data_IF_206029679622
#
_entry.id   IF_206029679622
#
_cell.length_a   1.000
_cell.length_b   1.000
_cell.length_c   1.000
_cell.angle_alpha   90.00
_cell.angle_beta   90.00
_cell.angle_gamma   90.00
#
_symmetry.space_group_name_H-M   'P 1'
#
loop_
_entity.id
_entity.type
_entity.pdbx_description
1 polymer ?
#
# COMPACT_ATOMS: atom_id res chain seq x y z
N UNK A 1 11.48 -1.51 -26.22
CA UNK A 1 10.41 -2.52 -25.03
C UNK A 1 9.03 -1.68 -25.30
N UNK A 2 7.74 -2.37 -25.43
CA UNK A 2 6.75 -1.46 -25.21
C UNK A 2 6.26 -0.81 -24.18
N UNK A 3 6.12 0.43 -24.09
CA UNK A 3 5.10 1.01 -23.14
C UNK A 3 4.05 0.18 -22.51
N UNK A 4 3.45 -0.22 -23.16
CA UNK A 4 1.94 -1.13 -22.74
C UNK A 4 2.42 -2.59 -22.26
N UNK A 5 3.67 -3.07 -22.06
CA UNK A 5 4.27 -3.97 -21.11
C UNK A 5 4.73 -3.23 -19.49
N UNK A 6 4.93 -2.09 -19.74
CA UNK A 6 5.67 -1.83 -18.67
C UNK A 6 4.16 -1.21 -17.97
N UNK A 7 3.62 -0.40 -18.46
CA UNK A 7 2.11 0.03 -17.67
C UNK A 7 1.38 -1.19 -17.33
N UNK A 8 1.02 -2.23 -17.93
CA UNK A 8 0.63 -3.77 -17.88
C UNK A 8 1.06 -4.20 -15.65
N UNK A 9 2.53 -4.29 -16.17
CA UNK A 9 3.80 -4.54 -15.49
C UNK A 9 2.84 -3.54 -14.28
N UNK A 10 3.06 -2.46 -13.86
CA UNK A 10 2.87 -1.32 -12.92
C UNK A 10 1.70 -1.47 -12.09
N UNK A 11 0.13 -1.76 -13.18
CA UNK A 11 -1.27 -2.12 -12.71
C UNK A 11 -1.00 -3.64 -11.86
N UNK A 12 -0.13 -4.60 -12.62
CA UNK A 12 -0.62 -5.62 -12.13
C UNK A 12 0.59 -5.50 -10.52
N UNK A 13 1.71 -4.83 -10.40
CA UNK A 13 2.00 -4.44 -8.95
C UNK A 13 1.36 -3.77 -8.00
N UNK A 14 0.34 -2.44 -8.88
CA UNK A 14 -0.60 -1.99 -7.82
C UNK A 14 -1.69 -2.85 -7.71
N UNK A 15 -2.03 -3.36 -8.12
CA UNK A 15 -3.26 -4.60 -7.95
C UNK A 15 -2.80 -5.29 -6.52
N UNK A 16 -1.49 -5.96 -6.63
CA UNK A 16 -1.44 -7.21 -6.16
C UNK A 16 -1.03 -6.60 -4.86
N UNK A 17 -0.55 -5.58 -4.66
CA UNK A 17 -0.23 -4.26 -3.44
C UNK A 17 -1.47 -3.67 -2.39
N UNK A 18 -2.23 -3.50 -3.13
CA UNK A 18 -3.47 -3.12 -2.44
C UNK A 18 -4.84 -4.32 -2.34
N UNK A 19 -4.62 -5.55 -3.43
CA UNK A 19 -5.13 -6.64 -2.93
C UNK A 19 -4.22 -7.85 -2.42
N UNK A 20 -3.77 -7.01 -1.65
CA UNK A 20 -2.92 -8.56 -0.84
C UNK A 20 -3.65 -9.58 -0.35
N UNK A 21 -3.90 -10.33 -1.31
CA UNK A 21 -5.23 -11.36 -1.07
C UNK A 21 -5.23 -12.02 0.31
N UNK A 22 -6.32 -11.93 1.04
CA UNK A 22 -6.36 -12.65 2.55
C UNK A 22 -6.43 -14.19 1.77
N UNK A 23 -5.40 -14.44 1.51
CA UNK A 23 -4.97 -15.97 0.89
C UNK A 23 -5.85 -16.69 2.46
N UNK A 24 -6.70 -17.14 2.24
CA UNK A 24 -7.74 -17.70 3.28
C UNK A 24 -6.92 -19.10 3.79
N UNK A 25 -5.75 -19.65 3.59
CA UNK A 25 -4.63 -20.44 3.93
C UNK A 25 -3.75 -19.85 5.32
N UNK A 26 -3.24 -18.63 4.89
CA UNK A 26 -2.54 -18.07 5.40
C UNK A 26 -3.04 -17.24 6.75
N UNK A 27 -3.94 -16.76 6.28
CA UNK A 27 -5.02 -15.58 7.02
C UNK A 27 -5.38 -15.67 8.61
N UNK A 28 -6.20 -18.01 8.57
CA UNK A 28 -6.12 -18.25 9.34
C UNK A 28 -5.67 -18.44 10.83
N UNK A 29 -3.96 -17.51 10.62
CA UNK A 29 -3.21 -17.29 11.82
C UNK A 29 -2.88 -15.61 12.14
N UNK A 30 -3.55 -14.89 11.01
CA UNK A 30 -3.38 -13.27 11.26
C UNK A 30 -4.17 -12.87 12.46
N UNK A 31 -3.54 -12.18 12.99
CA UNK A 31 -4.36 -11.08 14.21
C UNK A 31 -5.25 -10.17 13.79
N UNK A 32 -6.05 -9.68 14.31
CA UNK A 32 -6.63 -8.31 13.87
C UNK A 32 -5.16 -6.92 13.90
N UNK A 33 -4.10 -6.98 14.83
CA UNK A 33 -3.41 -6.58 14.58
C UNK A 33 -2.36 -6.56 13.92
N UNK A 34 -2.35 -7.42 12.89
CA UNK A 34 -1.53 -8.12 11.64
C UNK A 34 -2.03 -7.21 10.55
N UNK A 35 -3.53 -7.19 10.41
CA UNK A 35 -3.91 -6.95 9.44
C UNK A 35 -4.59 -5.50 9.38
N UNK A 36 -4.32 -4.93 10.78
CA UNK A 36 -4.61 -3.34 10.63
C UNK A 36 -3.11 -2.54 10.30
N UNK A 37 -2.21 -3.37 10.51
CA UNK A 37 -0.86 -2.75 10.00
C UNK A 37 -0.43 -2.99 8.51
N UNK A 38 -0.91 -3.83 7.94
CA UNK A 38 -1.19 -4.07 6.65
C UNK A 38 -2.48 -3.03 6.11
N UNK A 39 -3.23 -2.46 6.48
CA UNK A 39 -3.89 -1.76 5.95
C UNK A 39 -2.63 -0.18 6.30
N UNK A 40 -2.78 0.10 7.39
CA UNK A 40 -1.87 1.70 7.84
C UNK A 40 -0.84 1.35 6.12
N UNK A 41 0.13 0.32 6.14
CA UNK A 41 0.76 0.42 5.25
C UNK A 41 0.45 0.54 3.76
N UNK A 42 -0.99 0.23 3.45
CA UNK A 42 -1.42 0.36 2.38
C UNK A 42 -1.99 1.69 1.94
N UNK A 43 -2.52 2.61 3.24
CA UNK A 43 -3.01 4.03 3.43
C UNK A 43 -1.83 4.71 3.23
N UNK A 44 -0.83 4.29 3.65
CA UNK A 44 0.36 5.10 3.55
C UNK A 44 1.07 5.24 2.14
N UNK A 45 0.88 4.35 1.76
CA UNK A 45 0.79 3.71 0.19
C UNK A 45 0.66 4.92 -0.70
N UNK A 46 -1.24 4.74 -0.74
CA UNK A 46 -2.02 5.45 -1.06
C UNK A 46 -1.78 6.75 -0.85
N UNK A 47 -1.40 7.25 0.12
CA UNK A 47 -1.10 8.75 0.33
C UNK A 47 -0.28 9.59 -0.46
N UNK A 48 1.23 8.60 -0.50
CA UNK A 48 2.28 8.97 -0.93
C UNK A 48 2.02 8.76 -2.80
N UNK A 49 1.01 8.10 -3.44
CA UNK A 49 0.77 7.96 -4.70
C UNK A 49 -0.20 9.19 -4.92
N UNK A 50 -0.96 9.19 -4.15
CA UNK A 50 -1.84 11.07 -4.46
C UNK A 50 -0.71 12.10 -4.21
N UNK A 51 -0.02 11.99 -3.45
CA UNK A 51 0.90 13.45 -3.17
C UNK A 51 1.60 13.29 -4.45
N UNK A 52 2.07 12.19 -5.32
CA UNK A 52 2.43 12.01 -6.02
C UNK A 52 2.13 12.68 -7.61
N UNK A 53 0.70 12.26 -7.29
CA UNK A 53 -0.17 12.11 -8.89
C UNK A 53 -0.75 13.69 -8.76
N UNK A 54 -0.49 14.67 -7.72
CA UNK A 54 -0.56 15.98 -7.34
C UNK A 54 0.21 17.11 -8.19
N UNK A 55 1.10 16.30 -8.61
CA UNK A 55 2.56 17.07 -9.14
C UNK A 55 1.61 17.87 -10.65
N UNK A 56 2.30 19.57 -10.40
CA UNK A 56 1.04 20.27 -11.16
C UNK A 56 2.07 20.33 -12.87
N UNK A 57 2.76 19.93 -13.22
CA UNK A 57 3.58 19.72 -14.24
C UNK A 57 4.42 18.22 -14.80
N UNK A 58 4.43 17.74 -15.64
CA UNK A 58 4.99 16.64 -16.03
C UNK A 58 6.80 17.05 -16.12
N UNK A 59 7.37 16.74 -15.42
CA UNK A 59 8.96 17.16 -15.13
C UNK A 59 9.80 16.16 -16.41
N UNK A 60 11.21 17.05 -16.68
CA UNK A 60 11.61 16.58 -17.69
C UNK A 60 12.50 15.00 -17.27
N UNK A 61 11.89 14.05 -16.43
CA UNK A 61 12.10 12.94 -15.93
C UNK A 61 10.78 11.93 -15.64
N UNK A 62 9.67 12.65 -16.16
CA UNK A 62 8.42 11.92 -16.45
C UNK A 62 8.45 10.79 -17.58
N UNK A 63 8.72 9.57 -17.04
CA UNK A 63 7.96 8.70 -17.65
C UNK A 63 7.63 7.50 -17.51
N UNK A 64 7.23 6.33 -17.63
CA UNK A 64 6.20 5.48 -17.19
C UNK A 64 7.65 4.33 -16.26
N UNK A 65 9.18 4.22 -16.96
CA UNK A 65 9.59 3.46 -16.19
C UNK A 65 9.90 4.16 -15.05
N UNK A 66 10.13 4.98 -14.82
CA UNK A 66 10.24 6.48 -13.29
C UNK A 66 9.40 5.84 -12.58
N UNK A 67 8.06 5.73 -13.41
CA UNK A 67 6.65 6.26 -12.40
C UNK A 67 6.52 4.76 -11.93
N UNK A 68 7.12 3.56 -12.75
CA UNK A 68 7.15 2.01 -12.36
C UNK A 68 8.63 1.99 -10.80
N UNK A 69 9.78 2.45 -11.32
CA UNK A 69 10.29 2.71 -10.45
C UNK A 69 10.05 3.92 -8.81
N UNK A 70 8.84 4.82 -8.86
CA UNK A 70 8.55 5.18 -7.76
C UNK A 70 7.51 4.52 -6.95
N UNK A 71 6.71 3.50 -7.91
CA UNK A 71 5.34 2.68 -7.01
C UNK A 71 6.64 2.02 -6.45
N UNK A 72 7.19 0.64 -6.73
CA UNK A 72 8.15 -0.09 -6.27
C UNK A 72 8.44 0.97 -5.09
N UNK A 73 9.43 2.13 -5.27
CA UNK A 73 9.74 2.65 -4.35
C UNK A 73 8.74 2.93 -2.75
N UNK A 74 7.89 3.67 -3.25
CA UNK A 74 6.78 3.85 -2.30
C UNK A 74 6.45 2.90 -1.61
N UNK A 75 6.06 1.51 -2.47
CA UNK A 75 5.49 0.01 -1.41
C UNK A 75 6.65 0.32 -0.51
N UNK A 76 7.88 -0.15 -0.51
CA UNK A 76 8.69 -0.37 0.33
C UNK A 76 9.04 0.69 1.42
N UNK A 77 8.81 1.62 1.18
CA UNK A 77 8.53 3.05 1.94
C UNK A 77 7.72 3.02 3.09
N UNK A 78 6.29 2.61 2.53
CA UNK A 78 5.18 2.20 3.08
C UNK A 78 5.00 1.29 4.36
N UNK A 79 5.51 -0.03 4.17
CA UNK A 79 5.92 -0.79 4.72
C UNK A 79 7.09 -0.27 5.76
N UNK A 80 7.88 0.12 5.43
CA UNK A 80 8.72 0.88 6.75
C UNK A 80 8.21 2.07 7.30
N UNK A 81 7.33 2.97 7.03
CA UNK A 81 7.16 3.99 7.35
C UNK A 81 5.97 3.27 7.95
N UNK A 82 5.19 2.55 8.13
CA UNK A 82 3.86 2.23 8.66
C UNK A 82 4.55 1.42 9.82
N UNK A 83 5.18 0.51 10.08
CA UNK A 83 6.04 0.26 11.12
C UNK A 83 7.20 1.21 11.88
N UNK A 84 7.81 2.33 11.65
CA UNK A 84 8.53 2.97 12.23
C UNK A 84 7.86 4.20 12.54
N UNK A 85 6.75 4.42 12.11
CA UNK A 85 5.69 5.75 12.12
C UNK A 85 4.37 5.07 12.16
N UNK A 86 3.77 4.94 13.23
CA UNK A 86 2.52 4.66 13.56
C UNK A 86 1.78 6.11 13.10
N UNK A 87 0.48 6.19 12.42
CA UNK A 87 -0.23 7.63 12.42
C UNK A 87 -1.71 7.37 12.90
N UNK A 88 -1.51 5.83 13.85
CA UNK A 88 -2.68 5.87 14.53
C UNK A 88 -3.91 5.15 13.92
N UNK A 89 -3.36 4.41 12.90
CA UNK A 89 -4.61 4.12 11.90
C UNK A 89 -4.61 2.52 12.12
N UNK A 90 -3.41 1.89 12.79
CA UNK A 90 -4.06 0.26 12.46
C UNK A 90 -4.68 0.60 14.08
N UNK A 91 -4.27 1.33 15.39
CA UNK A 91 -4.80 1.06 16.48
C UNK A 91 -5.90 1.54 16.80
N UNK A 92 -6.40 2.49 15.72
CA UNK A 92 -7.63 3.04 15.64
C UNK A 92 -8.90 1.90 15.20
N UNK A 93 -8.10 0.96 14.44
CA UNK A 93 -9.25 0.02 13.88
C UNK A 93 -9.13 -1.56 14.96
N UNK A 94 -7.68 -1.58 15.28
CA UNK A 94 -7.94 -2.57 16.45
C UNK A 94 -9.06 -2.38 17.72
N UNK A 95 -9.02 -0.99 18.03
CA UNK A 95 -9.87 -0.24 18.93
C UNK A 95 -11.57 -0.97 18.64
N UNK A 96 -11.61 -0.32 17.45
CA UNK A 96 -13.07 -0.24 16.41
C UNK A 96 -13.38 -1.73 16.78
N UNK A 97 -12.69 -2.39 16.39
CA UNK A 97 -13.14 -4.06 15.56
C UNK A 97 -12.50 -4.99 16.45
N UNK A 98 -11.66 -5.00 17.77
CA UNK A 98 -11.21 -5.82 18.93
C UNK A 98 -11.80 -5.34 19.84
N UNK A 99 -12.66 -4.47 20.24
CA UNK A 99 -13.69 -4.68 21.32
C UNK A 99 -15.06 -5.39 20.94
N UNK A 100 -15.55 -5.62 19.77
CA UNK A 100 -16.30 -6.46 19.39
C UNK A 100 -16.00 -7.76 19.96
N UNK A 101 -15.83 -8.22 21.16
CA UNK A 101 -16.20 -9.59 21.29
C UNK A 101 -17.16 -9.67 21.71
N UNK A 102 -17.52 -10.55 20.64
CA UNK A 102 -19.23 -10.99 20.77
C UNK A 102 -19.20 -11.33 22.04
N UNK A 103 -20.45 -11.47 22.41
CA UNK A 103 -21.08 -11.78 23.49
C UNK A 103 -22.00 -12.75 22.67
#
# INVERSE_FOLDING_TARGET
>A
MNVNSINKFKETIDSNFSQKKINTKESKNQTLEDVAKDFESLFVYQMMKSSRKAKLAEGVLSNSANDTYFSLLDQEYSKIISKNQSFGIAEALVRQFGEKKVK
#
